data_IF_090993794874
#
_entry.id   IF_090993794874
#
_cell.length_a   1.000
_cell.length_b   1.000
_cell.length_c   1.000
_cell.angle_alpha   90.00
_cell.angle_beta   90.00
_cell.angle_gamma   90.00
#
_symmetry.space_group_name_H-M   'P 1'
#
loop_
_entity.id
_entity.type
_entity.pdbx_description
1 polymer ?
#
# COMPACT_ATOMS: atom_id res chain seq x y z
N UNK A 1 -6.26 -23.78 -1.39
CA UNK A 1 -5.75 -23.98 -0.10
C UNK A 1 -4.42 -24.06 0.50
N UNK A 2 -3.31 -23.95 -0.37
CA UNK A 2 -2.01 -23.29 -0.37
C UNK A 2 -1.93 -21.77 -0.34
N UNK A 3 -2.77 -21.55 -1.91
CA UNK A 3 -3.18 -19.92 -1.93
C UNK A 3 -3.99 -18.97 -1.03
N UNK A 4 -5.12 -19.77 -0.16
CA UNK A 4 -5.72 -19.16 0.32
C UNK A 4 -5.90 -19.04 1.76
N UNK A 5 -4.25 -20.05 2.59
CA UNK A 5 -3.43 -19.30 3.80
C UNK A 5 -2.52 -18.70 3.53
N UNK A 6 -1.86 -18.41 2.19
CA UNK A 6 -1.08 -17.27 2.01
C UNK A 6 -2.19 -16.26 2.18
N UNK A 7 -2.90 -15.83 1.54
CA UNK A 7 -3.65 -14.79 1.67
C UNK A 7 -4.20 -14.66 2.98
N UNK A 8 -4.64 -15.34 4.09
CA UNK A 8 -4.57 -15.20 5.06
C UNK A 8 -3.97 -14.94 6.71
N UNK A 9 -2.33 -15.40 6.35
CA UNK A 9 -1.23 -15.26 6.44
C UNK A 9 -0.40 -14.14 6.14
N UNK A 10 -0.89 -13.13 4.86
CA UNK A 10 -0.23 -12.50 4.07
C UNK A 10 1.55 -11.49 5.33
N UNK A 11 1.19 -11.51 6.45
CA UNK A 11 2.18 -11.00 7.23
C UNK A 11 3.63 -12.05 7.75
N UNK A 12 2.89 -13.13 7.23
CA UNK A 12 4.14 -14.45 7.96
C UNK A 12 4.49 -15.21 6.85
N UNK A 13 5.07 -14.67 5.62
CA UNK A 13 4.97 -15.14 3.98
C UNK A 13 6.99 -15.14 4.13
N UNK A 14 7.62 -15.59 5.22
CA UNK A 14 8.94 -16.09 5.44
C UNK A 14 9.25 -17.72 5.60
N UNK A 15 10.26 -18.11 4.89
CA UNK A 15 10.05 -19.37 4.41
C UNK A 15 9.89 -20.69 5.63
N UNK A 16 9.96 -20.58 6.96
CA UNK A 16 9.64 -21.59 7.50
C UNK A 16 8.40 -21.46 8.02
N UNK A 17 7.64 -20.20 7.64
CA UNK A 17 6.08 -20.33 8.18
C UNK A 17 5.10 -20.53 6.85
N UNK A 18 6.09 -20.22 5.87
CA UNK A 18 5.24 -21.29 4.10
C UNK A 18 5.98 -22.72 4.61
N UNK A 19 7.07 -23.15 4.76
CA UNK A 19 6.78 -25.03 5.47
C UNK A 19 5.67 -25.55 6.39
N UNK A 20 5.25 -24.42 7.39
CA UNK A 20 4.49 -24.54 8.40
C UNK A 20 2.83 -24.96 7.81
N UNK A 21 2.89 -23.95 6.67
CA UNK A 21 1.36 -23.85 6.24
C UNK A 21 1.37 -25.42 5.04
N UNK A 22 2.33 -25.45 4.48
CA UNK A 22 1.95 -26.59 3.58
C UNK A 22 2.19 -27.89 4.34
N UNK A 23 2.78 -27.62 5.44
CA UNK A 23 2.81 -29.51 6.51
C UNK A 23 1.33 -29.39 7.14
N UNK A 24 0.55 -28.13 7.36
CA UNK A 24 -0.80 -27.89 7.67
C UNK A 24 -2.08 -28.39 6.45
N UNK A 25 -1.65 -28.65 5.65
CA UNK A 25 -2.38 -28.51 4.15
C UNK A 25 -2.00 -30.53 4.05
N UNK A 26 -0.89 -31.05 4.15
CA UNK A 26 -0.60 -32.20 3.85
C UNK A 26 0.48 -32.08 2.63
N UNK A 27 0.83 -31.25 2.34
CA UNK A 27 2.06 -31.29 0.76
C UNK A 27 3.09 -32.51 1.46
N UNK A 28 3.40 -33.23 0.26
CA UNK A 28 4.71 -34.03 0.55
C UNK A 28 5.63 -32.78 0.70
N UNK A 29 6.14 -32.45 1.84
CA UNK A 29 7.01 -31.87 2.09
C UNK A 29 8.37 -32.30 1.77
N UNK A 30 9.13 -33.19 1.29
CA UNK A 30 10.36 -33.13 0.64
C UNK A 30 10.22 -32.41 -0.67
N UNK A 31 9.23 -32.82 -1.45
CA UNK A 31 8.50 -32.40 -2.83
C UNK A 31 8.95 -30.81 -2.46
N UNK A 32 8.15 -30.09 -1.59
CA UNK A 32 7.95 -28.48 -1.76
C UNK A 32 8.83 -28.35 -1.13
N UNK A 33 9.79 -28.66 -0.22
CA UNK A 33 11.00 -27.35 -0.34
C UNK A 33 12.33 -27.74 -1.14
N UNK A 34 12.38 -28.71 -1.70
CA UNK A 34 13.09 -28.99 -3.00
C UNK A 34 12.69 -27.75 -4.01
N UNK A 35 11.14 -27.62 -4.34
CA UNK A 35 10.57 -27.38 -5.51
C UNK A 35 10.63 -25.34 -5.04
N UNK A 36 10.86 -24.92 -3.56
CA UNK A 36 10.79 -23.74 -2.98
C UNK A 36 11.91 -23.14 -3.12
N UNK A 37 13.20 -24.07 -3.85
CA UNK A 37 14.75 -23.33 -3.99
C UNK A 37 14.78 -23.88 -5.17
N UNK A 38 13.80 -24.52 -6.22
CA UNK A 38 13.66 -24.94 -7.38
C UNK A 38 14.36 -23.39 -8.42
N UNK A 39 15.44 -23.31 -9.39
CA UNK A 39 15.43 -23.03 -10.65
C UNK A 39 13.96 -22.80 -11.76
N UNK A 40 13.83 -23.94 -11.95
CA UNK A 40 12.68 -24.02 -12.40
C UNK A 40 11.03 -23.53 -12.20
N UNK A 41 11.01 -23.37 -10.84
CA UNK A 41 10.26 -22.59 -10.22
C UNK A 41 9.72 -21.20 -10.58
N UNK A 42 11.30 -20.89 -10.08
CA UNK A 42 11.74 -19.48 -9.90
C UNK A 42 11.69 -19.14 -11.28
N UNK A 43 11.74 -19.79 -12.61
CA UNK A 43 11.60 -19.44 -13.82
C UNK A 43 10.35 -19.21 -14.31
N UNK A 44 9.29 -19.70 -13.81
CA UNK A 44 7.84 -20.09 -13.88
C UNK A 44 7.29 -18.33 -13.35
N UNK A 45 8.14 -17.64 -12.15
CA UNK A 45 7.35 -16.82 -11.29
C UNK A 45 7.63 -15.85 -12.24
N UNK A 46 9.24 -15.74 -12.91
CA UNK A 46 9.86 -14.76 -13.70
C UNK A 46 8.85 -14.72 -15.17
N UNK A 47 8.68 -16.04 -15.70
CA UNK A 47 7.66 -15.77 -16.72
C UNK A 47 6.32 -15.17 -16.55
N UNK A 48 5.60 -15.02 -15.31
CA UNK A 48 4.41 -14.66 -15.35
C UNK A 48 4.44 -13.22 -15.00
N UNK A 49 6.02 -12.37 -13.85
CA UNK A 49 5.91 -11.40 -13.96
C UNK A 49 6.25 -10.90 -15.43
N UNK A 50 6.99 -11.23 -16.27
CA UNK A 50 7.18 -10.78 -17.41
C UNK A 50 6.09 -10.23 -18.51
N UNK A 51 4.79 -11.48 -18.72
CA UNK A 51 3.80 -11.92 -18.74
C UNK A 51 2.72 -10.77 -18.07
N UNK A 52 2.71 -10.72 -17.06
CA UNK A 52 2.11 -9.40 -16.53
C UNK A 52 2.32 -8.23 -17.05
N UNK A 53 3.77 -7.90 -17.58
CA UNK A 53 4.21 -6.68 -17.66
C UNK A 53 4.05 -6.38 -19.35
N UNK A 54 3.97 -7.49 -19.82
CA UNK A 54 3.72 -7.59 -21.64
C UNK A 54 2.57 -7.04 -21.71
N UNK A 55 1.70 -7.23 -21.18
CA UNK A 55 -0.18 -7.42 -21.07
C UNK A 55 -0.65 -6.01 -20.48
N UNK A 56 0.51 -4.90 -19.87
CA UNK A 56 -0.03 -4.11 -19.37
C UNK A 56 -0.03 -3.87 -17.50
N UNK A 57 -0.37 -5.23 -17.08
CA UNK A 57 -0.60 -5.05 -15.97
C UNK A 57 0.46 -5.20 -14.69
N UNK A 58 0.57 -3.81 -14.64
CA UNK A 58 1.49 -2.46 -13.64
C UNK A 58 1.42 -2.76 -12.43
N UNK A 59 0.38 -3.20 -11.48
CA UNK A 59 -0.09 -2.94 -10.37
C UNK A 59 -0.68 -4.86 -10.09
N UNK A 60 -0.87 -5.07 -8.50
CA UNK A 60 -1.91 -6.07 -8.12
C UNK A 60 -2.76 -5.59 -6.83
N UNK A 61 -3.70 -6.60 -7.01
CA UNK A 61 -4.16 -7.59 -7.82
C UNK A 61 -4.32 -6.71 -9.54
N UNK A 62 -4.64 -7.35 -10.50
CA UNK A 62 -4.78 -7.37 -12.16
C UNK A 62 -5.19 -8.09 -12.73
N UNK A 63 -6.37 -8.09 -13.29
CA UNK A 63 -7.59 -9.30 -13.98
C UNK A 63 -7.81 -9.02 -15.25
N UNK A 64 -7.73 -9.98 -15.93
CA UNK A 64 -8.28 -10.55 -17.27
C UNK A 64 -9.15 -10.78 -17.77
N UNK A 65 -10.41 -10.46 -17.37
CA UNK A 65 -11.60 -11.18 -17.97
C UNK A 65 -12.04 -11.46 -19.97
N UNK A 66 -11.64 -12.68 -19.86
CA UNK A 66 -11.65 -13.03 -21.47
C UNK A 66 -10.68 -12.03 -21.74
N UNK A 67 -9.89 -11.24 -21.76
CA UNK A 67 -8.71 -10.50 -21.86
C UNK A 67 -9.02 -9.17 -21.87
N UNK A 68 -9.96 -8.50 -21.25
CA UNK A 68 -10.26 -7.64 -20.86
C UNK A 68 -9.83 -6.97 -19.32
N UNK A 69 -8.81 -6.17 -19.44
CA UNK A 69 -8.29 -5.70 -18.29
C UNK A 69 -8.97 -4.92 -17.05
N UNK A 70 -9.19 -5.09 -16.11
CA UNK A 70 -9.45 -4.80 -14.95
C UNK A 70 -8.37 -4.56 -13.59
N UNK A 71 -8.22 -3.44 -13.57
CA UNK A 71 -6.94 -2.76 -12.75
C UNK A 71 -7.26 -2.53 -11.86
N UNK A 72 -6.16 -3.33 -10.36
CA UNK A 72 -6.92 -3.37 -8.76
C UNK A 72 -8.16 -3.93 -8.12
N UNK A 73 -7.77 -3.73 -6.90
CA UNK A 73 -9.08 -4.47 -6.33
C UNK A 73 -10.58 -3.61 -6.18
N UNK A 74 -11.06 -3.88 -6.95
CA UNK A 74 -12.31 -3.06 -7.46
C UNK A 74 -13.52 -3.82 -6.45
N UNK A 75 -14.59 -2.72 -6.49
CA UNK A 75 -15.91 -3.86 -5.90
C UNK A 75 -16.63 -4.92 -7.00
N UNK A 76 -17.58 -5.40 -6.30
CA UNK A 76 -17.98 -6.22 -7.08
C UNK A 76 -18.89 -5.85 -8.46
N UNK A 77 -19.55 -4.82 -8.22
CA UNK A 77 -20.31 -4.36 -9.81
C UNK A 77 -19.37 -4.01 -10.80
N UNK A 78 -18.05 -3.67 -10.15
CA UNK A 78 -17.28 -3.45 -11.40
C UNK A 78 -16.86 -4.45 -12.10
N UNK A 79 -16.63 -6.02 -11.61
CA UNK A 79 -16.04 -6.84 -12.04
C UNK A 79 -17.45 -7.72 -13.21
N UNK A 80 -19.19 -7.13 -12.51
CA UNK A 80 -19.85 -7.66 -12.80
C UNK A 80 -20.24 -7.45 -14.17
N UNK A 81 -20.17 -6.16 -14.37
CA UNK A 81 -20.38 -5.27 -15.70
C UNK A 81 -19.64 -5.56 -16.62
N UNK A 82 -18.22 -5.92 -16.59
CA UNK A 82 -17.42 -6.43 -17.36
C UNK A 82 -17.60 -8.12 -17.88
N UNK A 83 -17.98 -8.67 -16.97
CA UNK A 83 -18.49 -9.94 -17.08
C UNK A 83 -20.04 -10.31 -18.07
N UNK A 84 -20.50 -9.69 -17.51
CA UNK A 84 -21.95 -9.36 -17.98
C UNK A 84 -21.55 -9.07 -19.13
N UNK A 85 -21.13 -8.26 -20.05
CA UNK A 85 -20.19 -7.87 -21.27
C UNK A 85 -19.80 -8.63 -22.05
N UNK A 86 -19.11 -9.67 -21.29
CA UNK A 86 -18.11 -10.94 -21.92
C UNK A 86 -19.17 -11.92 -22.24
N UNK A 87 -19.82 -12.14 -20.97
CA UNK A 87 -20.99 -13.01 -21.26
C UNK A 87 -21.86 -12.87 -22.65
N UNK A 88 -22.42 -11.32 -22.52
CA UNK A 88 -23.09 -11.18 -23.79
C UNK A 88 -22.25 -11.41 -25.36
N UNK A 89 -20.80 -11.03 -25.24
CA UNK A 89 -19.95 -11.31 -26.59
C UNK A 89 -20.18 -12.78 -26.86
N UNK A 90 -19.95 -13.81 -25.63
CA UNK A 90 -20.09 -15.10 -26.04
C UNK A 90 -20.96 -15.54 -27.15
N UNK A 91 -22.27 -14.89 -26.44
CA UNK A 91 -23.51 -15.30 -27.17
C UNK A 91 -23.09 -15.78 -28.53
N UNK A 92 -22.04 -14.74 -29.50
CA UNK A 92 -22.43 -14.54 -30.42
C UNK A 92 -21.09 -15.80 -31.06
N UNK A 93 -20.71 -16.81 -29.93
CA UNK A 93 -19.86 -18.06 -30.11
C UNK A 93 -20.86 -19.22 -30.26
N UNK A 94 -21.56 -19.37 -30.49
CA UNK A 94 -22.20 -20.42 -30.24
C UNK A 94 -21.96 -21.77 -30.92
N UNK A 95 -20.99 -21.89 -32.02
CA UNK A 95 -20.38 -23.11 -32.89
C UNK A 95 -19.35 -23.33 -32.16
N UNK A 96 -19.16 -22.31 -31.40
CA UNK A 96 -17.35 -22.84 -30.54
C UNK A 96 -17.64 -23.54 -29.51
N UNK A 97 -16.94 -24.19 -28.94
CA UNK A 97 -17.06 -25.59 -28.04
C UNK A 97 -16.42 -24.88 -26.74
N UNK A 98 -17.68 -24.72 -25.90
CA UNK A 98 -17.13 -24.39 -24.58
C UNK A 98 -15.71 -23.84 -23.84
N UNK A 99 -15.40 -24.90 -24.50
CA UNK A 99 -13.67 -24.98 -23.70
C UNK A 99 -12.70 -24.08 -24.84
N UNK A 100 -12.90 -24.04 -26.30
CA UNK A 100 -12.41 -22.85 -27.08
C UNK A 100 -12.80 -22.00 -26.83
N UNK A 101 -14.46 -21.13 -25.86
CA UNK A 101 -14.55 -20.03 -25.89
C UNK A 101 -13.57 -18.97 -25.54
N UNK A 102 -12.13 -19.25 -24.94
CA UNK A 102 -11.81 -18.54 -24.59
C UNK A 102 -10.39 -18.25 -25.52
N UNK A 103 -9.93 -19.15 -26.09
CA UNK A 103 -9.00 -19.07 -26.67
C UNK A 103 -9.55 -17.90 -28.41
N UNK A 104 -11.19 -18.40 -28.62
CA UNK A 104 -12.09 -17.72 -29.57
C UNK A 104 -11.90 -16.08 -29.73
N UNK A 105 -12.00 -15.62 -28.47
CA UNK A 105 -12.62 -14.42 -27.71
C UNK A 105 -11.26 -13.60 -27.91
N UNK A 106 -9.79 -14.35 -27.45
CA UNK A 106 -8.29 -13.57 -27.67
C UNK A 106 -7.81 -13.79 -29.26
N UNK A 107 -8.36 -14.44 -30.03
CA UNK A 107 -7.49 -14.55 -31.46
C UNK A 107 -7.63 -13.30 -31.99
N UNK A 108 -9.02 -12.68 -31.93
CA UNK A 108 -9.07 -11.71 -33.45
C UNK A 108 -8.00 -10.67 -33.42
N UNK A 109 -7.73 -10.39 -31.72
CA UNK A 109 -7.01 -9.10 -31.35
C UNK A 109 -5.54 -8.96 -30.87
N UNK A 110 -4.80 -9.88 -31.74
CA UNK A 110 -3.84 -10.23 -31.34
C UNK A 110 -2.44 -9.14 -31.96
N UNK A 111 -2.77 -7.55 -31.83
CA UNK A 111 -1.72 -7.16 -31.61
C UNK A 111 -1.10 -7.16 -29.97
N UNK A 112 0.18 -7.72 -30.20
CA UNK A 112 0.99 -7.29 -28.62
C UNK A 112 0.97 -5.60 -28.29
N UNK A 113 0.11 -5.17 -27.06
CA UNK A 113 -0.03 -4.19 -27.18
C UNK A 113 1.15 -3.48 -27.46
N UNK A 114 1.63 -2.11 -28.43
CA UNK A 114 2.52 -1.73 -28.52
C UNK A 114 2.64 -1.10 -27.30
N UNK A 115 3.75 -1.17 -26.69
CA UNK A 115 4.59 -1.25 -25.18
C UNK A 115 3.99 0.21 -24.82
N UNK A 116 2.42 0.32 -24.10
CA UNK A 116 1.66 1.69 -23.35
C UNK A 116 3.33 2.58 -23.15
N UNK A 117 3.33 3.50 -23.36
CA UNK A 117 4.19 4.46 -22.54
C UNK A 117 4.40 4.34 -21.28
N UNK A 118 5.54 3.58 -20.67
CA UNK A 118 5.89 3.32 -19.37
C UNK A 118 5.51 3.85 -18.69
N UNK A 119 4.37 3.58 -17.88
CA UNK A 119 3.83 3.95 -16.78
C UNK A 119 5.21 3.93 -15.39
N UNK A 120 6.47 4.01 -16.05
CA UNK A 120 7.25 5.05 -15.72
C UNK A 120 6.61 6.28 -16.50
N UNK A 121 5.55 7.09 -15.35
CA UNK A 121 5.35 6.63 -14.22
C UNK A 121 6.70 6.74 -13.21
N UNK A 122 7.44 7.08 -13.68
CA UNK A 122 8.54 7.55 -13.20
C UNK A 122 8.03 8.47 -12.34
N UNK A 123 7.78 7.98 -11.21
CA UNK A 123 7.55 9.46 -10.11
C UNK A 123 9.06 9.57 -9.90
N UNK A 124 9.31 10.87 -10.68
CA UNK A 124 10.45 11.44 -11.37
C UNK A 124 11.28 12.01 -10.17
N UNK A 125 12.39 11.02 -10.01
CA UNK A 125 13.18 10.31 -9.14
C UNK A 125 12.87 11.72 -7.69
N UNK A 126 11.42 11.42 -7.33
CA UNK A 126 11.13 12.90 -6.96
C UNK A 126 11.95 12.22 -4.99
N UNK A 127 12.64 11.98 -4.80
CA UNK A 127 13.66 11.64 -3.67
C UNK A 127 14.66 12.80 -3.58
N UNK A 128 14.84 13.68 -5.26
CA UNK A 128 15.29 15.24 -5.14
C UNK A 128 14.27 16.30 -5.10
N UNK A 129 13.40 16.02 -5.31
CA UNK A 129 12.30 16.97 -4.94
C UNK A 129 12.38 17.63 -3.84
N UNK A 130 12.42 18.60 -3.25
CA UNK A 130 11.73 19.34 -1.73
C UNK A 130 10.41 19.60 -1.46
N UNK A 131 9.93 19.52 -0.77
CA UNK A 131 8.37 19.71 -0.77
C UNK A 131 8.38 20.71 1.16
N UNK A 132 7.42 21.60 0.80
CA UNK A 132 7.21 22.49 1.78
C UNK A 132 6.33 22.26 2.90
N UNK A 133 6.11 20.71 3.27
CA UNK A 133 5.21 20.66 4.36
C UNK A 133 4.85 20.68 5.39
N UNK A 134 3.84 21.60 6.03
CA UNK A 134 3.25 22.06 7.40
C UNK A 134 3.65 20.62 8.30
N UNK A 135 4.55 21.04 9.35
CA UNK A 135 4.58 20.18 10.30
C UNK A 135 3.45 20.72 11.24
N UNK A 136 2.10 20.21 11.39
CA UNK A 136 1.47 20.86 11.65
C UNK A 136 1.11 21.35 13.26
N UNK A 137 0.54 22.39 14.26
CA UNK A 137 0.85 22.27 15.43
C UNK A 137 0.03 21.32 16.44
N UNK A 138 -1.13 20.22 15.94
CA UNK A 138 -1.46 19.02 16.29
C UNK A 138 -1.28 18.07 16.36
N UNK A 139 0.15 18.33 15.24
CA UNK A 139 0.66 16.59 14.91
C UNK A 139 1.55 16.11 15.98
N UNK A 140 1.23 15.10 16.45
CA UNK A 140 2.11 13.93 17.28
C UNK A 140 3.63 14.06 16.85
N UNK A 141 4.53 13.95 17.66
CA UNK A 141 5.66 14.09 16.75
C UNK A 141 6.41 12.98 18.26
N UNK A 142 7.16 12.16 18.04
CA UNK A 142 8.69 11.52 18.28
C UNK A 142 9.75 11.37 18.19
N UNK A 143 10.83 11.39 19.02
CA UNK A 143 11.85 11.70 18.71
C UNK A 143 12.75 13.01 19.20
N UNK A 144 13.91 13.46 18.35
CA UNK A 144 14.58 14.96 19.05
C UNK A 144 12.93 16.04 19.05
N UNK A 145 13.75 16.86 19.69
CA UNK A 145 12.85 18.44 20.26
C UNK A 145 13.50 19.33 19.12
N UNK A 146 14.76 18.99 19.00
CA UNK A 146 14.88 20.23 18.06
C UNK A 146 16.00 19.06 16.99
N UNK A 147 15.15 18.26 16.03
CA UNK A 147 15.98 17.26 15.02
C UNK A 147 16.79 18.04 13.94
N UNK A 148 17.49 17.45 13.59
CA UNK A 148 18.52 17.54 12.61
C UNK A 148 17.02 17.24 11.03
N UNK A 149 16.44 15.99 11.16
CA UNK A 149 15.91 15.73 10.52
C UNK A 149 14.28 15.48 10.78
N UNK A 150 13.56 16.07 10.16
CA UNK A 150 11.63 16.47 10.60
C UNK A 150 11.42 14.85 9.41
N UNK A 151 11.01 13.76 9.84
CA UNK A 151 10.30 12.82 8.84
C UNK A 151 8.63 12.60 9.15
N UNK A 152 7.83 13.44 8.46
CA UNK A 152 6.44 13.63 7.94
C UNK A 152 6.03 12.15 8.06
N UNK A 153 5.26 11.18 8.62
CA UNK A 153 4.90 10.10 8.18
C UNK A 153 3.12 10.47 8.23
N UNK A 154 2.69 9.80 6.82
CA UNK A 154 1.32 9.39 6.39
C UNK A 154 0.69 8.03 6.88
N UNK A 155 -0.14 8.10 6.96
CA UNK A 155 -0.26 6.81 8.02
C UNK A 155 -1.30 6.39 8.13
N UNK A 156 -1.79 4.86 8.28
CA UNK A 156 -3.36 4.53 8.90
C UNK A 156 -3.46 3.43 9.53
N UNK A 157 -4.15 3.16 10.24
CA UNK A 157 -3.96 2.18 11.44
C UNK A 157 -4.40 0.44 11.39
N UNK A 158 -5.50 0.72 10.14
CA UNK A 158 -5.76 -0.57 9.28
C UNK A 158 -4.62 -0.98 8.15
N UNK A 159 -3.91 -0.29 7.77
CA UNK A 159 -3.18 -0.43 6.48
C UNK A 159 -1.88 -1.83 7.27
N UNK A 160 -2.08 -2.98 6.24
CA UNK A 160 -1.27 -3.87 6.89
C UNK A 160 0.57 -3.10 6.47
N UNK A 161 0.78 -2.20 5.64
CA UNK A 161 2.08 -1.80 4.93
C UNK A 161 2.25 -0.83 6.19
N UNK A 162 1.48 0.01 6.53
CA UNK A 162 1.73 0.42 8.13
C UNK A 162 2.92 -0.02 8.78
N UNK A 163 1.53 -1.24 9.45
CA UNK A 163 2.62 -1.91 10.56
C UNK A 163 3.31 -2.58 10.09
N UNK A 164 3.95 -2.69 9.01
CA UNK A 164 5.23 -3.56 7.97
C UNK A 164 6.21 -2.34 8.41
N UNK A 165 6.24 -0.90 8.59
CA UNK A 165 7.42 -0.14 8.19
C UNK A 165 7.31 0.30 9.57
N UNK A 166 6.69 -0.18 10.86
CA UNK A 166 7.09 -0.02 11.91
C UNK A 166 8.52 -0.34 12.52
N UNK A 167 9.21 -1.93 12.29
CA UNK A 167 10.75 -1.59 12.99
C UNK A 167 11.38 -0.84 12.02
N UNK A 168 11.30 -0.68 10.79
CA UNK A 168 12.16 0.17 10.67
C UNK A 168 12.05 1.81 11.10
N UNK A 169 10.93 2.38 11.34
CA UNK A 169 10.41 3.61 12.00
C UNK A 169 11.30 3.59 13.48
N UNK A 170 11.23 2.73 14.09
CA UNK A 170 11.86 2.34 15.50
C UNK A 170 13.76 1.91 15.34
N UNK A 171 13.82 0.89 13.80
CA UNK A 171 15.70 1.65 13.75
C UNK A 171 15.93 2.60 13.29
N UNK A 172 15.13 3.60 12.88
CA UNK A 172 15.64 5.19 12.50
C UNK A 172 15.72 5.71 13.61
N UNK A 173 15.05 5.38 14.38
CA UNK A 173 15.11 6.32 16.43
C UNK A 173 16.09 5.74 16.61
N UNK A 174 16.05 4.42 17.00
CA UNK A 174 17.43 4.28 17.62
C UNK A 174 18.69 3.85 17.44
N UNK A 175 18.70 4.58 15.54
CA UNK A 175 20.09 4.39 15.61
C UNK A 175 20.42 6.25 15.28
N UNK A 176 19.81 7.43 14.88
CA UNK A 176 19.98 8.45 14.52
C UNK A 176 19.62 9.30 16.41
N UNK A 177 18.72 8.74 16.96
CA UNK A 177 18.40 9.83 18.27
C UNK A 177 17.80 10.56 18.08
N UNK A 178 18.01 11.77 18.59
CA UNK A 178 17.96 13.29 18.66
C UNK A 178 18.47 13.68 17.72
N UNK A 179 18.86 13.56 16.85
CA UNK A 179 18.89 13.62 15.23
C UNK A 179 17.63 13.79 14.72
N UNK A 180 16.74 12.91 14.94
CA UNK A 180 15.95 12.60 14.22
C UNK A 180 14.30 12.78 14.50
N UNK A 181 12.86 13.16 14.13
CA UNK A 181 11.81 12.94 15.04
C UNK A 181 10.84 12.47 13.91
N UNK A 182 9.86 11.74 14.42
CA UNK A 182 8.50 11.29 13.30
C UNK A 182 7.80 12.03 13.60
N UNK A 183 7.02 12.81 13.12
CA UNK A 183 6.02 13.31 12.92
C UNK A 183 4.64 12.47 11.97
N UNK A 184 3.54 11.97 13.06
CA UNK A 184 2.38 11.13 12.47
C UNK A 184 1.27 11.89 12.07
N UNK A 185 0.70 11.81 10.91
CA UNK A 185 -0.26 12.20 10.04
C UNK A 185 -1.00 11.13 9.50
N UNK A 186 -2.80 11.63 9.64
CA UNK A 186 -3.39 10.31 9.76
C UNK A 186 -4.18 10.35 7.88
N UNK A 187 -3.83 9.41 7.32
CA UNK A 187 -4.68 9.06 6.11
C UNK A 187 -5.26 7.97 5.79
N UNK A 188 -7.07 8.09 6.43
CA UNK A 188 -7.64 6.73 6.96
C UNK A 188 -7.97 6.67 4.98
N UNK A 189 -7.81 5.36 4.99
CA UNK A 189 -8.11 5.11 3.56
C UNK A 189 -9.25 4.77 3.07
N UNK A 190 -10.24 5.03 2.47
CA UNK A 190 -11.91 5.06 2.07
C UNK A 190 -11.97 3.17 2.10
N UNK A 191 -11.80 2.55 1.67
CA UNK A 191 -11.82 0.74 1.57
C UNK A 191 -11.55 -0.10 3.07
N UNK A 192 -11.06 0.64 3.60
CA UNK A 192 -11.15 0.16 5.04
C UNK A 192 -11.68 0.95 6.13
N UNK A 193 -13.02 -0.19 6.51
CA UNK A 193 -14.11 0.27 7.13
C UNK A 193 -13.69 0.97 8.68
N UNK A 194 -12.39 0.54 9.20
CA UNK A 194 -12.05 0.63 10.91
C UNK A 194 -11.34 1.79 10.38
N UNK A 195 -10.47 2.93 9.55
CA UNK A 195 -9.85 3.46 9.70
C UNK A 195 -9.85 4.87 10.20
N UNK A 196 -11.35 5.28 9.65
CA UNK A 196 -10.92 6.63 10.30
C UNK A 196 -11.96 6.69 11.87
N UNK A 197 -12.43 5.43 12.56
CA UNK A 197 -12.71 4.87 14.02
C UNK A 197 -11.63 4.90 14.70
N UNK A 198 -10.28 4.55 13.74
CA UNK A 198 -8.89 4.14 14.77
C UNK A 198 -8.17 5.00 14.48
N UNK A 199 -8.68 6.14 13.63
CA UNK A 199 -8.15 7.70 13.74
C UNK A 199 -8.07 8.44 14.60
N UNK A 200 -9.60 8.88 15.04
CA UNK A 200 -10.19 9.40 15.98
C UNK A 200 -9.81 8.90 17.33
N UNK A 201 -9.66 7.43 17.76
CA UNK A 201 -9.71 6.84 19.35
C UNK A 201 -8.03 6.97 19.08
N UNK A 202 -7.03 7.50 18.40
CA UNK A 202 -5.62 7.59 18.53
C UNK A 202 -5.53 8.96 19.17
N UNK A 203 -6.39 9.84 18.61
CA UNK A 203 -6.59 11.47 18.90
C UNK A 203 -7.20 11.57 20.18
N UNK A 204 -8.24 10.87 20.31
CA UNK A 204 -8.75 10.81 21.62
C UNK A 204 -7.98 10.58 22.77
N UNK A 205 -7.25 9.66 22.33
CA UNK A 205 -6.20 8.96 23.50
C UNK A 205 -5.37 10.15 23.62
N UNK A 206 -4.65 10.23 22.44
CA UNK A 206 -3.49 12.07 22.69
C UNK A 206 -4.27 13.00 23.25
N UNK A 207 -5.72 13.24 22.92
CA UNK A 207 -6.11 14.47 23.91
C UNK A 207 -6.35 14.10 25.31
N UNK A 208 -5.86 12.93 25.94
CA UNK A 208 -5.08 12.24 26.94
C UNK A 208 -3.96 12.12 27.36
N UNK A 209 -3.26 12.66 26.59
CA UNK A 209 -1.47 12.52 26.74
C UNK A 209 -1.25 10.86 26.13
N UNK A 210 -1.75 10.04 25.80
CA UNK A 210 -1.13 8.99 25.36
C UNK A 210 -1.49 8.38 23.71
N UNK A 211 -1.24 9.63 23.13
CA UNK A 211 -1.76 8.78 21.48
C UNK A 211 -0.60 7.70 21.33
N UNK A 212 1.00 7.98 21.83
CA UNK A 212 2.09 6.54 20.92
C UNK A 212 1.68 5.40 21.32
N UNK A 213 0.88 5.33 22.44
CA UNK A 213 0.73 4.16 23.52
C UNK A 213 -0.69 3.77 22.87
N UNK A 214 -1.33 4.63 22.92
CA UNK A 214 -2.89 4.28 21.53
C UNK A 214 -2.18 3.64 19.94
N UNK A 215 -1.70 4.31 19.64
CA UNK A 215 -0.71 4.38 18.18
C UNK A 215 0.01 2.88 18.58
N UNK A 216 0.81 2.59 19.17
CA UNK A 216 1.47 1.00 19.14
C UNK A 216 -0.31 -0.32 19.39
N UNK A 217 -0.83 0.18 20.47
CA UNK A 217 -2.01 -0.55 20.79
C UNK A 217 -2.66 -1.00 19.43
N UNK A 218 -3.43 -0.09 18.80
CA UNK A 218 -3.89 -0.10 17.43
C UNK A 218 -2.94 -1.00 16.45
N UNK A 219 -1.74 -0.78 16.14
CA UNK A 219 -1.20 -1.28 15.46
C UNK A 219 -0.66 -3.27 15.58
N UNK A 220 -0.44 -3.51 16.79
CA UNK A 220 -0.89 -4.25 17.35
C UNK A 220 -1.89 -5.43 17.15
N UNK A 221 -2.86 -4.69 17.37
CA UNK A 221 -4.44 -4.85 17.01
C UNK A 221 -4.97 -4.57 15.78
N UNK A 222 -4.45 -4.53 14.54
CA UNK A 222 -4.79 -4.05 13.64
C UNK A 222 -6.45 -4.68 12.52
N UNK A 223 -6.64 -6.13 13.62
CA UNK A 223 -7.24 -7.19 13.05
C UNK A 223 -9.38 -6.65 13.97
N UNK A 224 -8.74 -6.17 14.70
CA UNK A 224 -9.77 -5.63 16.11
C UNK A 224 -9.62 -4.42 16.09
N UNK A 225 -9.91 -3.46 15.23
CA UNK A 225 -10.54 -2.43 15.52
C UNK A 225 -11.80 -1.70 15.49
N UNK A 226 -12.54 -2.42 15.87
CA UNK A 226 -14.06 -1.81 16.84
C UNK A 226 -14.25 -1.15 17.39
N UNK A 227 -15.64 -0.44 17.25
CA UNK A 227 -15.61 0.68 18.56
C UNK A 227 -15.35 -0.13 19.56
N UNK A 228 -15.98 -1.45 20.18
CA UNK A 228 -15.70 -1.90 21.38
C UNK A 228 -14.53 -2.32 21.59
N UNK A 229 -13.26 -2.40 21.00
CA UNK A 229 -12.14 -2.90 21.09
C UNK A 229 -11.61 -1.57 21.29
N UNK A 230 -11.97 -0.58 20.49
CA UNK A 230 -11.30 0.80 20.57
C UNK A 230 -11.31 1.18 22.46
N UNK A 231 -12.35 0.92 22.75
CA UNK A 231 -12.63 1.11 24.23
C UNK A 231 -12.22 0.80 25.25
N UNK A 232 -11.98 -0.95 24.52
CA UNK A 232 -11.04 -2.05 25.44
C UNK A 232 -9.61 -1.11 25.59
N UNK A 233 -8.92 -0.91 24.87
CA UNK A 233 -7.68 -0.51 24.18
C UNK A 233 -7.45 0.74 25.14
N UNK A 234 -8.69 2.21 24.95
CA UNK A 234 -8.70 2.97 25.76
C UNK A 234 -8.43 2.79 27.63
N UNK A 235 -9.34 2.12 27.75
CA UNK A 235 -9.48 1.00 29.60
C UNK A 235 -8.35 0.49 29.74
N UNK A 236 -7.22 -0.27 29.12
CA UNK A 236 -6.24 -0.86 29.23
C UNK A 236 -4.78 0.15 29.45
N UNK A 237 -5.26 1.26 28.39
CA UNK A 237 -4.39 2.47 28.72
C UNK A 237 -4.55 3.38 29.42
N UNK A 238 -5.55 3.05 30.53
CA UNK A 238 -6.09 3.57 31.76
C UNK A 238 -6.45 5.12 31.46
N UNK A 239 -6.76 5.25 29.98
CA UNK A 239 -7.48 6.42 29.35
C UNK A 239 -9.42 6.72 30.42
N UNK A 240 -9.71 7.63 30.41
CA UNK A 240 -11.00 8.19 31.01
C UNK A 240 -11.73 7.41 30.06
N UNK A 241 -12.36 6.68 30.01
CA UNK A 241 -13.20 6.01 28.76
C UNK A 241 -14.85 6.55 28.83
N UNK A 242 -15.18 7.74 29.55
CA UNK A 242 -16.38 8.23 29.14
C UNK A 242 -15.74 8.99 28.68
N UNK A 243 -14.65 10.15 28.50
CA UNK A 243 -14.06 10.89 27.23
C UNK A 243 -13.76 10.82 26.72
N UNK A 244 -12.93 9.49 26.61
CA UNK A 244 -13.15 8.96 25.27
C UNK A 244 -14.00 8.48 24.48
N UNK A 245 -15.25 8.10 24.85
CA UNK A 245 -16.59 7.66 24.51
C UNK A 245 -17.19 8.79 23.92
N UNK A 246 -17.20 10.22 24.55
CA UNK A 246 -17.51 11.40 24.45
C UNK A 246 -16.99 11.25 23.49
N UNK A 247 -15.75 11.63 23.02
CA UNK A 247 -15.11 12.44 21.89
C UNK A 247 -14.81 11.24 20.70
N UNK A 248 -14.95 10.39 20.96
CA UNK A 248 -15.33 9.52 19.56
C UNK A 248 -16.92 9.73 18.86
N UNK A 249 -17.99 10.04 19.62
CA UNK A 249 -18.88 10.23 19.21
C UNK A 249 -19.62 11.15 18.86
N UNK A 250 -18.78 12.63 19.06
CA UNK A 250 -19.26 13.57 18.76
C UNK A 250 -18.19 14.13 17.86
N UNK A 251 -16.99 13.15 16.52
CA UNK A 251 -16.18 13.61 15.42
C UNK A 251 -15.50 14.57 15.89
N UNK A 252 -15.06 14.67 17.18
CA UNK A 252 -14.46 15.89 17.21
C UNK A 252 -13.00 16.17 16.67
N UNK A 253 -12.83 15.16 16.10
CA UNK A 253 -11.44 14.98 14.99
C UNK A 253 -11.50 14.94 14.15
N UNK A 254 -12.45 14.43 13.33
CA UNK A 254 -12.58 14.32 11.70
C UNK A 254 -12.18 15.63 11.36
N UNK A 255 -12.17 17.13 11.73
CA UNK A 255 -11.54 17.96 11.28
C UNK A 255 -10.20 17.89 10.76
N UNK A 256 -9.95 17.66 11.89
CA UNK A 256 -8.01 17.41 11.91
C UNK A 256 -7.92 16.12 10.84
N UNK A 257 -8.41 15.12 11.20
CA UNK A 257 -7.71 14.53 10.05
C UNK A 257 -8.16 14.62 8.85
N UNK A 258 -9.56 14.56 8.44
CA UNK A 258 -9.79 15.63 7.27
C UNK A 258 -8.81 16.47 6.14
N UNK A 259 -7.64 17.53 7.31
CA UNK A 259 -6.86 18.40 6.96
C UNK A 259 -5.73 18.02 6.71
N UNK A 260 -5.30 16.72 7.65
CA UNK A 260 -4.02 15.76 7.26
C UNK A 260 -4.12 14.94 6.08
N UNK A 261 -5.47 14.43 5.76
CA UNK A 261 -5.71 13.84 4.38
C UNK A 261 -5.41 14.95 2.90
N UNK A 262 -6.28 15.93 3.51
CA UNK A 262 -5.93 17.31 2.51
C UNK A 262 -4.45 17.65 2.28
N UNK A 263 -3.46 17.54 3.42
CA UNK A 263 -2.07 18.22 3.26
C UNK A 263 -1.69 16.76 2.49
N UNK A 264 -1.34 15.94 2.85
CA UNK A 264 -1.46 14.71 2.31
C UNK A 264 -1.40 14.27 0.65
N UNK A 265 -2.78 14.36 0.72
CA UNK A 265 -3.45 14.54 -1.49
C UNK A 265 -2.65 15.75 -1.95
N UNK A 266 -2.14 17.20 -1.11
CA UNK A 266 -1.90 18.04 -1.68
C UNK A 266 -0.28 18.18 -1.85
N UNK A 267 0.44 17.28 -1.28
CA UNK A 267 1.50 16.71 -1.61
C UNK A 267 2.38 15.56 -2.15
N UNK A 268 1.31 14.87 -2.65
CA UNK A 268 1.00 13.42 -3.29
C UNK A 268 1.41 12.15 -2.45
N UNK A 269 0.80 12.22 -1.46
CA UNK A 269 0.60 11.10 -0.39
C UNK A 269 -0.61 10.71 -0.72
N UNK A 270 -0.64 9.98 -1.59
CA UNK A 270 -1.96 9.10 -2.34
C UNK A 270 -2.36 7.78 -1.63
N UNK A 271 -1.58 7.82 -1.19
CA UNK A 271 -1.82 6.35 -0.35
C UNK A 271 -0.73 5.95 1.09
N UNK A 272 -0.79 5.11 1.70
CA UNK A 272 -0.02 4.21 3.04
C UNK A 272 0.70 3.72 2.82
N UNK A 273 2.08 3.23 3.50
CA UNK A 273 2.27 4.55 4.67
C UNK A 273 3.04 5.49 3.42
N UNK A 274 3.65 6.74 3.45
CA UNK A 274 4.25 7.42 2.33
C UNK A 274 4.98 8.64 4.25
N UNK A 275 6.20 9.17 3.41
CA UNK A 275 7.01 9.76 4.38
C UNK A 275 7.49 11.22 3.65
N UNK A 276 7.89 12.08 4.06
CA UNK A 276 8.45 13.27 3.86
C UNK A 276 9.95 13.55 4.52
N UNK A 277 11.12 13.30 3.98
CA UNK A 277 12.17 13.21 5.06
C UNK A 277 12.85 14.74 4.53
N UNK A 278 12.92 15.76 5.82
CA UNK A 278 12.58 16.91 5.91
C UNK A 278 12.20 17.62 3.98
N UNK A 279 11.02 17.00 3.84
CA UNK A 279 10.56 17.53 2.43
C UNK A 279 10.88 16.72 1.47
N UNK A 280 11.56 15.62 1.77
CA UNK A 280 12.00 14.56 0.44
C UNK A 280 11.00 13.40 0.42
N UNK A 281 10.11 13.12 -0.58
CA UNK A 281 9.16 12.01 -0.55
C UNK A 281 9.87 10.57 -0.72
N UNK A 282 9.35 10.02 0.51
CA UNK A 282 9.70 8.17 0.11
C UNK A 282 8.46 7.85 0.18
N UNK A 283 8.21 6.58 -0.65
CA UNK A 283 6.62 5.99 -0.78
C UNK A 283 6.94 4.68 -0.53
N UNK A 284 6.00 4.25 0.38
CA UNK A 284 5.92 3.04 0.84
C UNK A 284 6.40 2.07 2.06
N UNK A 285 5.86 0.77 2.55
CA UNK A 285 6.77 0.67 3.63
C UNK A 285 7.90 0.01 2.86
N UNK A 286 9.25 0.75 3.03
CA UNK A 286 10.55 0.51 2.77
C UNK A 286 11.82 -0.06 3.37
N UNK A 287 12.62 -0.57 3.15
CA UNK A 287 13.75 -1.19 4.32
C UNK A 287 14.05 -0.24 4.86
N UNK A 288 14.94 -0.09 6.09
CA UNK A 288 15.98 0.65 6.87
C UNK A 288 16.80 1.37 5.99
N UNK A 289 17.75 0.96 5.02
CA UNK A 289 18.38 1.33 4.05
C UNK A 289 18.15 2.45 3.37
N UNK A 290 16.75 2.51 2.86
CA UNK A 290 16.22 3.12 1.74
C UNK A 290 15.88 4.59 2.71
N UNK A 291 15.55 4.65 3.75
CA UNK A 291 15.08 5.52 4.69
C UNK A 291 16.83 6.22 4.79
N UNK A 292 17.88 5.24 5.62
CA UNK A 292 19.25 5.91 5.72
C UNK A 292 19.89 6.59 4.88
N UNK A 293 20.02 6.00 3.51
CA UNK A 293 20.34 7.12 2.51
C UNK A 293 19.67 8.71 2.32
N UNK A 294 18.76 8.47 2.61
CA UNK A 294 18.24 10.21 2.18
C UNK A 294 18.34 10.70 3.72
N UNK A 295 18.01 10.16 4.85
CA UNK A 295 18.41 10.75 6.39
C UNK A 295 20.23 11.06 6.20
N UNK A 296 20.95 10.32 5.91
CA UNK A 296 22.10 10.88 6.09
C UNK A 296 22.48 12.32 5.74
N UNK A 297 21.81 11.90 3.78
CA UNK A 297 22.05 13.27 3.32
C UNK A 297 21.11 14.70 4.11
N UNK A 298 20.19 14.47 4.09
CA UNK A 298 19.57 15.08 5.07
C UNK A 298 20.05 15.54 6.31
N UNK A 299 20.90 15.43 7.31
CA UNK A 299 21.50 15.26 8.42
C UNK A 299 22.93 16.15 8.39
N UNK A 300 23.66 15.62 6.78
CA UNK A 300 24.76 16.89 6.49
C UNK A 300 24.49 18.26 5.85
N UNK A 301 23.05 18.17 5.27
CA UNK A 301 22.63 19.75 4.66
C UNK A 301 22.16 20.24 6.20
N UNK A 302 22.02 19.85 7.03
CA UNK A 302 21.08 20.25 8.49
C UNK A 302 22.46 20.96 8.68
N UNK A 303 23.71 20.40 9.24
CA UNK A 303 25.05 19.94 9.74
C UNK A 303 25.72 21.47 9.05
N UNK A 304 25.31 21.76 7.37
CA UNK A 304 25.58 22.69 6.68
C UNK A 304 24.83 24.06 7.02
N UNK A 305 23.68 24.31 7.38
CA UNK A 305 23.37 25.23 7.67
C UNK A 305 23.07 25.57 9.10
N UNK A 306 23.32 24.86 10.03
CA UNK A 306 24.11 25.00 11.56
C UNK A 306 25.49 26.09 10.94
N UNK A 307 26.19 25.38 10.31
CA UNK A 307 27.21 26.23 10.39
C UNK A 307 27.49 27.47 9.77
N UNK A 308 26.07 27.59 8.96
CA UNK A 308 26.14 29.15 8.57
C UNK A 308 25.15 30.30 9.68
N UNK A 309 25.09 29.57 10.74
CA UNK A 309 24.43 30.08 11.97
C UNK A 309 22.85 30.07 12.14
N UNK A 310 22.28 28.64 11.40
CA UNK A 310 20.75 28.60 11.66
C UNK A 310 20.65 27.62 13.44
N UNK A 311 19.67 28.09 13.95
CA UNK A 311 19.74 27.20 15.31
C UNK A 311 18.93 26.14 14.59
N UNK A 312 19.00 24.77 15.45
CA UNK A 312 18.52 23.53 15.40
C UNK A 312 16.58 23.81 15.35
N UNK A 313 16.61 24.58 15.70
CA UNK A 313 14.93 24.93 15.56
C UNK A 313 14.13 25.25 14.04
N UNK A 314 15.26 25.76 13.57
CA UNK A 314 14.66 26.53 12.38
C UNK A 314 15.30 25.63 11.42
N UNK A 315 15.93 24.20 11.56
CA UNK A 315 16.27 23.75 10.22
C UNK A 315 15.78 23.20 9.49
N UNK A 316 14.37 22.25 9.78
CA UNK A 316 13.09 22.00 9.34
C UNK A 316 12.85 23.19 8.39
N UNK A 317 12.22 24.55 8.98
CA UNK A 317 12.24 25.51 7.80
C UNK A 317 13.51 25.88 6.79
N UNK A 318 14.42 26.29 7.03
CA UNK A 318 15.81 26.28 6.04
C UNK A 318 16.07 25.24 5.00
N UNK A 319 15.79 23.94 5.41
CA UNK A 319 16.22 22.87 4.46
C UNK A 319 14.59 22.94 3.58
N UNK A 320 13.69 23.29 4.14
CA UNK A 320 12.13 23.52 2.93
C UNK A 320 11.59 24.52 2.58
N UNK A 321 12.74 26.03 2.76
CA UNK A 321 12.62 26.98 2.47
C UNK A 321 12.09 27.12 0.82
N UNK A 322 13.29 25.95 0.11
CA UNK A 322 12.69 26.72 -1.39
C UNK A 322 11.62 25.76 -1.93
N UNK A 323 11.16 24.25 -1.39
CA UNK A 323 10.82 23.15 -1.53
C UNK A 323 9.11 24.05 -2.24
N UNK A 324 8.99 23.03 -3.14
CA UNK A 324 7.51 23.25 -3.69
C UNK A 324 6.09 23.22 -2.25
N UNK A 325 5.09 23.75 -3.19
CA UNK A 325 4.16 24.11 -1.78
C UNK A 325 3.06 23.19 -2.49
N UNK A 326 3.30 21.98 -3.25
CA UNK A 326 2.36 20.94 -3.45
C UNK A 326 3.13 19.93 -5.12
N UNK A 327 2.44 19.05 -4.87
CA UNK A 327 3.01 18.47 -6.05
C UNK A 327 2.18 18.04 -6.83
N UNK A 328 2.85 17.76 -8.74
CA UNK A 328 2.23 17.89 -9.81
C UNK A 328 0.93 17.72 -9.71
N UNK A 329 -0.41 18.20 -10.44
CA UNK A 329 -1.39 17.34 -10.77
C UNK A 329 -1.06 15.91 -11.03
N UNK A 330 -1.53 15.26 -10.37
CA UNK A 330 -1.66 13.50 -11.44
C UNK A 330 -1.92 13.77 -13.04
N UNK A 331 -1.13 12.93 -13.58
CA UNK A 331 -1.62 12.84 -15.32
C UNK A 331 -2.52 12.79 -15.44
N UNK A 332 -3.83 13.56 -16.22
CA UNK A 332 -5.05 13.51 -16.12
C UNK A 332 -5.13 11.81 -16.61
N UNK A 333 -5.95 11.20 -15.70
CA UNK A 333 -6.37 10.07 -16.19
C UNK A 333 -7.14 10.11 -17.57
N UNK A 334 -6.44 9.90 -18.65
CA UNK A 334 -7.34 9.54 -19.99
C UNK A 334 -8.56 8.91 -19.43
N UNK A 335 -9.43 9.31 -19.86
CA UNK A 335 -10.74 8.54 -19.34
C UNK A 335 -10.19 7.40 -20.19
N UNK A 336 -10.29 5.64 -20.05
CA UNK A 336 -10.30 4.80 -20.55
C UNK A 336 -10.66 4.84 -22.25
N UNK A 337 -9.81 4.59 -23.31
CA UNK A 337 -10.40 4.79 -24.69
C UNK A 337 -11.89 4.06 -24.43
N UNK A 338 -12.76 3.82 -25.05
CA UNK A 338 -13.36 2.79 -25.38
C UNK A 338 -12.33 1.70 -25.77
N UNK A 339 -11.76 1.28 -25.53
CA UNK A 339 -10.21 0.21 -25.07
C UNK A 339 -10.93 -1.27 -25.19
N UNK A 340 -11.59 -1.37 -26.42
CA UNK A 340 -12.09 -2.72 -27.27
C UNK A 340 -10.65 -4.00 -27.19
N UNK A 341 -9.60 -3.37 -26.84
CA UNK A 341 -8.50 -4.02 -26.85
C UNK A 341 -9.20 -5.14 -25.94
N UNK A 342 -8.45 -6.49 -26.29
CA UNK A 342 -8.26 -7.94 -25.71
C UNK A 342 -7.13 -8.57 -25.68
N UNK A 343 -6.50 -8.92 -24.61
CA UNK A 343 -5.00 -9.32 -24.33
C UNK A 343 -5.04 -10.89 -24.25
N UNK A 344 -4.27 -11.73 -25.02
CA UNK A 344 -4.30 -12.74 -25.03
C UNK A 344 -3.06 -12.99 -24.11
N UNK A 345 -3.68 -13.76 -22.37
CA UNK A 345 -2.82 -14.30 -21.80
C UNK A 345 -2.63 -15.36 -21.95
N UNK A 346 -1.95 -16.61 -22.03
CA UNK A 346 -1.92 -18.15 -22.25
C UNK A 346 -2.56 -18.71 -20.69
N UNK A 347 -3.30 -19.84 -20.90
CA UNK A 347 -3.85 -20.35 -19.93
C UNK A 347 -2.84 -22.01 -20.08
N UNK A 348 -2.35 -22.33 -19.05
CA UNK A 348 -1.87 -23.59 -19.61
C UNK A 348 -2.55 -24.59 -18.94
N UNK A 349 -2.35 -25.62 -19.20
CA UNK A 349 -2.92 -26.89 -18.49
C UNK A 349 -2.47 -27.19 -16.38
N UNK A 350 -1.07 -26.71 -16.57
CA UNK A 350 -0.84 -26.66 -15.08
C UNK A 350 -0.69 -25.37 -14.61
N UNK A 351 -1.53 -24.63 -14.95
CA UNK A 351 -1.90 -23.11 -14.08
C UNK A 351 -2.57 -23.79 -13.07
N UNK A 352 -2.70 -22.63 -11.83
CA UNK A 352 -3.32 -22.67 -10.77
C UNK A 352 -4.90 -22.38 -11.41
N UNK A 353 -5.74 -23.20 -11.83
CA UNK A 353 -7.16 -22.85 -12.18
C UNK A 353 -8.24 -23.59 -11.16
N UNK A 354 -8.97 -22.48 -10.61
CA UNK A 354 -10.41 -22.65 -9.83
C UNK A 354 -11.96 -22.09 -10.86
N UNK A 355 -12.91 -23.10 -10.48
CA UNK A 355 -13.78 -23.18 -11.65
C UNK A 355 -13.59 -24.32 -12.72
N UNK A 356 -14.24 -24.33 -13.64
CA UNK A 356 -14.97 -25.07 -14.26
C UNK A 356 -14.31 -24.90 -15.91
N UNK A 357 -13.62 -25.70 -16.56
CA UNK A 357 -12.53 -25.46 -17.73
C UNK A 357 -13.50 -25.66 -18.45
N UNK A 358 -15.09 -25.12 -18.79
CA UNK A 358 -15.60 -25.15 -19.93
C UNK A 358 -16.53 -23.65 -19.48
N UNK A 359 -16.04 -22.91 -18.59
CA UNK A 359 -16.72 -21.54 -18.00
C UNK A 359 -16.70 -20.88 -19.22
N UNK A 360 -17.57 -20.11 -19.22
CA UNK A 360 -17.79 -18.80 -21.10
C UNK A 360 -16.66 -17.87 -20.52
N UNK A 361 -16.67 -17.56 -19.18
CA UNK A 361 -15.56 -16.48 -18.69
C UNK A 361 -14.16 -16.75 -18.38
N UNK A 362 -13.15 -16.76 -18.49
CA UNK A 362 -11.72 -16.72 -17.87
C UNK A 362 -11.46 -15.87 -17.25
N UNK A 363 -11.52 -15.57 -15.99
CA UNK A 363 -10.54 -14.11 -15.08
C UNK A 363 -9.06 -15.11 -15.13
N UNK A 364 -7.93 -14.19 -15.46
CA UNK A 364 -6.74 -14.70 -15.42
C UNK A 364 -6.51 -13.27 -14.24
N UNK A 365 -5.79 -13.87 -13.01
CA UNK A 365 -5.64 -12.97 -11.59
C UNK A 365 -3.76 -12.72 -11.87
N UNK A 366 -3.46 -11.11 -11.88
CA UNK A 366 -1.87 -11.58 -11.96
C UNK A 366 -2.11 -10.34 -10.35
N UNK A 367 -1.54 -11.39 -9.14
CA UNK A 367 -1.49 -11.14 -7.87
C UNK A 367 -0.08 -11.58 -7.25
N UNK A 368 0.10 -11.05 -6.48
CA UNK A 368 1.18 -11.14 -5.44
C UNK A 368 1.04 -11.11 -3.92
N UNK A 369 0.97 -12.43 -2.88
CA UNK A 369 0.38 -12.38 -1.59
C UNK A 369 0.99 -11.84 -1.06
N UNK A 370 1.71 -10.40 -1.32
CA UNK A 370 2.18 -9.38 -0.22
C UNK A 370 1.59 -7.88 -0.33
N UNK A 371 0.35 -8.05 -1.36
CA UNK A 371 -0.02 -6.65 -1.72
C UNK A 371 -1.32 -6.86 -0.51
N UNK A 372 -2.10 -5.94 -0.46
CA UNK A 372 -3.22 -5.54 0.77
C UNK A 372 -4.34 -5.26 0.02
#
# INVERSE_FOLDING_TARGET
EMHDKLFENQRELKKDKLVEYAQAIGLDMKAFEADLESDAIKAMVEADKALAAKVGARGTPNFMINGKQVSGARPFDSFKEVIDAELKAVEGLKDVKPDAIYAARVEKNFEAPKAAPTADGGAADTSKVVYKIPVGEKTYVKGGKEPLVTIIEFSEFQCPFCSRVLPTTKQILDTYGDKVAIAFRHNPLPFHKDAMPAAEASLAAGAQGKFWEMHDKLFENQRALSRENLETYAKDLGLDVEKFKADLNSGRFKAQIDEDMKVGAQFGARGTPNFFINGRQVTGARPFDAFKTVIDEEIKKAEAEIAKGTPRSGIYAALTAKGLDKAAAPPTRRPPADDNTVYKVPVEANDAIKGQADALVTIIEFSEFQCP
#
